data_IF_770031004224
#
_entry.id   IF_770031004224
#
_cell.length_a   1.000
_cell.length_b   1.000
_cell.length_c   1.000
_cell.angle_alpha   90.00
_cell.angle_beta   90.00
_cell.angle_gamma   90.00
#
_symmetry.space_group_name_H-M   'P 1'
#
loop_
_entity.id
_entity.type
_entity.pdbx_description
1 polymer ?
#
# COMPACT_ATOMS: atom_id res chain seq x y z
N UNK A 1 10.91 -5.10 23.81
CA UNK A 1 9.83 -4.35 24.11
C UNK A 1 9.03 -5.10 23.22
N UNK A 2 8.34 -6.14 22.76
CA UNK A 2 7.17 -6.41 21.71
C UNK A 2 6.03 -5.33 21.87
N UNK A 3 6.05 -5.21 20.59
CA UNK A 3 4.65 -4.24 20.76
C UNK A 3 3.23 -4.63 20.66
N UNK A 4 2.44 -3.89 21.57
CA UNK A 4 1.27 -4.39 21.73
C UNK A 4 -0.01 -4.32 20.50
N UNK A 5 0.81 -4.04 19.51
CA UNK A 5 0.04 -3.19 18.33
C UNK A 5 -0.16 -4.35 17.64
N UNK A 6 -1.79 -4.59 17.16
CA UNK A 6 -2.29 -5.36 15.66
C UNK A 6 -1.48 -5.41 14.78
N UNK A 7 -1.81 -6.65 14.24
CA UNK A 7 -0.53 -6.92 13.33
C UNK A 7 -1.42 -7.24 11.82
N UNK A 8 -0.90 -7.06 11.10
CA UNK A 8 -1.61 -7.39 9.54
C UNK A 8 -0.92 -7.88 8.37
N UNK A 9 -1.13 -9.01 8.48
CA UNK A 9 -0.45 -9.64 6.81
C UNK A 9 -1.43 -9.91 5.77
N UNK A 10 -0.55 -9.15 4.76
CA UNK A 10 -1.76 -9.31 3.59
C UNK A 10 -0.60 -10.73 2.68
N UNK A 11 -1.36 -11.57 2.30
CA UNK A 11 -0.98 -13.40 1.69
C UNK A 11 -1.62 -13.44 0.48
N UNK A 12 -2.63 -12.89 -0.05
CA UNK A 12 -3.20 -12.70 -1.52
C UNK A 12 -3.82 -11.50 -1.53
N UNK A 13 -3.88 -11.26 -3.32
CA UNK A 13 -3.64 -9.92 -4.13
C UNK A 13 -4.27 -10.63 -4.96
N UNK A 14 -5.97 -10.20 -5.54
CA UNK A 14 -6.69 -10.03 -6.94
C UNK A 14 -6.45 -9.03 -7.74
N UNK A 15 -6.23 -7.79 -7.54
CA UNK A 15 -5.52 -6.64 -8.59
C UNK A 15 -4.52 -6.18 -7.40
N UNK A 16 -3.78 -5.30 -8.33
CA UNK A 16 -2.81 -4.42 -7.50
C UNK A 16 -1.75 -4.95 -8.55
N UNK A 17 -0.54 -3.76 -8.63
CA UNK A 17 0.70 -4.25 -8.41
C UNK A 17 1.85 -4.78 -8.78
N UNK A 18 2.62 -5.56 -9.37
CA UNK A 18 3.71 -6.74 -8.91
C UNK A 18 4.11 -5.81 -7.75
N UNK A 19 5.15 -5.16 -7.75
CA UNK A 19 5.89 -5.14 -6.67
C UNK A 19 4.70 -5.06 -5.02
N UNK A 20 3.71 -5.12 -4.82
CA UNK A 20 2.68 -5.61 -4.16
C UNK A 20 2.89 -7.16 -4.28
N UNK A 21 2.63 -7.98 -5.10
CA UNK A 21 2.17 -9.12 -5.40
C UNK A 21 3.76 -9.88 -4.60
N UNK A 22 4.74 -9.66 -5.19
CA UNK A 22 6.01 -10.17 -5.02
C UNK A 22 6.79 -9.91 -3.93
N UNK A 23 5.76 -9.36 -2.99
CA UNK A 23 6.45 -8.99 -1.54
C UNK A 23 5.20 -9.73 -0.41
N UNK A 24 4.08 -10.72 -1.35
CA UNK A 24 3.36 -11.02 -0.39
C UNK A 24 3.93 -12.43 0.10
N UNK A 25 4.14 -13.38 1.48
CA UNK A 25 3.24 -12.00 2.66
C UNK A 25 4.08 -10.99 2.89
N UNK A 26 2.91 -9.90 2.94
CA UNK A 26 3.45 -8.78 3.14
C UNK A 26 3.02 -8.25 4.72
N UNK A 27 3.74 -8.02 5.81
CA UNK A 27 2.94 -7.45 7.13
C UNK A 27 3.67 -6.46 7.25
N UNK A 28 2.37 -5.48 8.29
CA UNK A 28 2.46 -4.91 8.86
C UNK A 28 1.78 -3.91 10.26
N UNK A 29 1.97 -2.92 10.66
CA UNK A 29 1.12 -2.75 12.36
C UNK A 29 -0.15 -1.89 11.75
N UNK A 30 -1.28 -2.76 12.30
CA UNK A 30 -2.39 -1.53 12.55
C UNK A 30 -2.05 -0.29 13.17
N UNK A 31 -1.73 0.44 12.68
CA UNK A 31 -1.92 2.04 13.69
C UNK A 31 -3.08 2.64 14.15
N UNK A 32 -3.93 2.76 13.75
CA UNK A 32 -5.16 3.35 13.58
C UNK A 32 -6.64 3.26 12.74
N UNK A 33 -7.95 3.44 13.00
CA UNK A 33 -8.92 3.61 12.44
C UNK A 33 -8.90 5.46 12.11
N UNK A 34 -9.14 5.38 11.17
CA UNK A 34 -9.05 6.51 10.53
C UNK A 34 -10.63 7.00 9.57
N UNK A 35 -11.24 7.94 10.11
CA UNK A 35 -12.77 8.46 9.08
C UNK A 35 -12.04 8.69 7.86
N UNK A 36 -13.05 8.64 6.73
CA UNK A 36 -12.52 9.50 5.40
C UNK A 36 -14.39 9.67 5.19
N UNK A 37 -14.12 10.65 4.10
CA UNK A 37 -15.41 11.70 3.64
C UNK A 37 -16.64 10.80 3.09
N UNK A 38 -16.39 9.08 2.93
CA UNK A 38 -17.11 8.74 2.69
C UNK A 38 -17.68 7.19 3.58
N UNK A 39 -16.80 7.09 4.26
CA UNK A 39 -17.01 5.92 5.25
C UNK A 39 -15.98 6.07 6.58
N UNK A 40 -16.44 5.89 7.71
CA UNK A 40 -16.06 6.06 8.78
C UNK A 40 -14.83 4.80 9.74
N UNK A 41 -14.54 3.83 8.93
CA UNK A 41 -13.95 2.99 9.07
C UNK A 41 -12.24 2.32 8.71
N UNK A 42 -11.67 3.38 7.59
CA UNK A 42 -10.23 3.39 6.98
C UNK A 42 -9.34 3.15 7.93
N UNK A 43 -8.33 1.77 7.55
CA UNK A 43 -7.25 1.33 8.45
C UNK A 43 -5.77 1.98 8.81
N UNK A 44 -5.15 2.63 8.52
CA UNK A 44 -3.58 2.98 8.47
C UNK A 44 -2.77 1.70 8.71
N UNK A 45 -2.04 1.03 7.98
CA UNK A 45 -0.94 0.49 8.36
C UNK A 45 0.31 0.50 8.01
N UNK A 46 1.20 0.57 8.95
CA UNK A 46 2.54 0.49 8.52
C UNK A 46 3.42 -0.61 8.50
N UNK A 47 3.80 -0.69 7.50
CA UNK A 47 4.72 -1.51 6.73
C UNK A 47 5.82 -2.19 7.34
N UNK A 48 6.40 -2.91 7.63
CA UNK A 48 7.50 -3.35 8.05
C UNK A 48 8.53 -2.95 7.06
N UNK A 49 8.40 -3.16 6.09
CA UNK A 49 9.87 -2.72 5.26
C UNK A 49 8.59 -1.84 3.64
N UNK A 50 9.30 -0.50 3.79
CA UNK A 50 8.25 0.21 2.45
C UNK A 50 8.54 -0.28 1.31
N UNK A 51 7.28 -0.24 0.33
CA UNK A 51 7.22 -0.69 -0.66
C UNK A 51 7.91 0.22 -1.88
N UNK A 52 8.46 -0.23 -2.75
CA UNK A 52 8.99 0.69 -4.05
C UNK A 52 7.98 0.84 -5.11
N UNK A 53 6.84 1.73 -5.37
CA UNK A 53 6.21 1.92 -6.45
C UNK A 53 6.77 2.18 -7.80
N UNK A 54 6.91 1.94 -8.57
CA UNK A 54 7.32 2.78 -9.94
C UNK A 54 5.62 2.49 -10.77
N UNK A 55 5.66 4.13 -10.92
CA UNK A 55 4.18 4.36 -11.68
C UNK A 55 4.05 4.58 -13.62
N UNK A 56 5.39 4.47 -13.85
CA UNK A 56 6.07 4.23 -15.52
C UNK A 56 6.48 3.11 -15.44
N UNK A 57 5.93 2.14 -16.27
CA UNK A 57 6.62 1.20 -16.62
C UNK A 57 8.65 1.72 -17.17
N UNK A 58 9.49 1.21 -16.82
CA UNK A 58 10.77 1.84 -17.93
C UNK A 58 10.57 1.63 -19.37
N UNK A 59 10.53 2.12 -20.37
CA UNK A 59 10.61 2.03 -21.63
C UNK A 59 11.36 0.85 -22.00
N UNK A 60 12.46 0.95 -21.45
CA UNK A 60 13.22 -0.30 -21.81
C UNK A 60 13.22 -1.11 -20.39
N UNK A 61 13.32 -2.62 -19.93
CA UNK A 61 13.90 -2.56 -18.82
C UNK A 61 14.92 -3.56 -18.68
N UNK A 62 15.72 -2.40 -17.92
CA UNK A 62 17.32 -2.74 -17.38
C UNK A 62 17.40 -4.56 -17.28
N UNK A 63 18.35 -5.15 -17.57
CA UNK A 63 18.74 -6.88 -17.28
C UNK A 63 18.78 -6.99 -15.42
N UNK A 64 19.31 -6.17 -14.91
CA UNK A 64 19.41 -6.40 -13.19
C UNK A 64 17.94 -6.37 -12.73
N UNK A 65 16.90 -5.75 -13.72
CA UNK A 65 15.35 -5.67 -13.21
C UNK A 65 14.23 -6.84 -14.12
N UNK A 66 14.56 -7.04 -14.98
CA UNK A 66 14.44 -8.45 -16.07
C UNK A 66 14.12 -10.18 -15.13
N UNK A 67 15.12 -10.26 -14.45
CA UNK A 67 15.22 -11.41 -13.37
C UNK A 67 14.29 -11.12 -12.61
N UNK A 68 13.78 -9.86 -11.70
CA UNK A 68 12.57 -9.51 -10.99
C UNK A 68 11.80 -9.19 -11.15
N UNK A 69 11.26 -9.19 -12.70
CA UNK A 69 9.97 -9.10 -13.03
C UNK A 69 10.00 -10.49 -14.16
N UNK A 70 9.18 -11.48 -13.79
CA UNK A 70 8.45 -12.41 -13.84
C UNK A 70 7.05 -12.14 -14.27
N UNK A 71 6.84 -11.26 -15.20
CA UNK A 71 5.76 -11.47 -15.92
C UNK A 71 4.43 -11.69 -15.05
N UNK A 72 3.45 -10.35 -15.20
CA UNK A 72 2.62 -9.85 -15.78
C UNK A 72 2.15 -8.28 -14.84
N UNK A 73 2.76 -7.75 -14.48
CA UNK A 73 2.81 -6.84 -13.95
C UNK A 73 2.38 -4.85 -14.89
N UNK A 74 1.91 -4.49 -15.31
CA UNK A 74 1.92 -3.30 -15.68
C UNK A 74 1.35 -2.02 -14.78
N UNK A 75 1.95 -1.34 -14.58
CA UNK A 75 1.58 -0.16 -13.85
C UNK A 75 -0.03 0.53 -13.97
N UNK A 76 -1.02 0.56 -12.77
CA UNK A 76 -1.98 1.49 -13.40
C UNK A 76 -1.61 2.89 -13.87
N UNK A 77 -2.23 2.68 -15.28
CA UNK A 77 -2.12 3.96 -16.34
C UNK A 77 -2.64 5.52 -15.44
N UNK A 78 -1.76 6.14 -15.22
CA UNK A 78 -2.20 7.84 -14.84
C UNK A 78 -2.07 8.26 -13.63
N UNK A 79 -0.81 7.36 -12.64
CA UNK A 79 -0.15 8.06 -11.79
C UNK A 79 0.25 9.31 -12.11
N UNK A 80 0.12 10.36 -11.46
CA UNK A 80 1.20 11.41 -11.67
C UNK A 80 2.18 11.92 -10.16
N UNK A 81 3.15 11.67 -10.87
CA UNK A 81 4.42 11.39 -9.78
C UNK A 81 4.29 12.77 -8.77
N UNK A 82 4.21 13.86 -9.82
CA UNK A 82 4.44 15.23 -9.08
C UNK A 82 3.15 15.14 -7.44
N UNK A 83 2.24 14.36 -7.67
CA UNK A 83 1.58 13.90 -6.95
C UNK A 83 1.92 13.59 -5.18
N UNK A 84 3.00 12.69 -5.30
CA UNK A 84 3.99 12.26 -4.49
C UNK A 84 4.74 13.05 -3.71
N UNK A 85 4.92 13.16 -2.10
CA UNK A 85 5.46 13.92 -0.93
C UNK A 85 6.92 14.14 -2.25
N UNK A 86 7.74 14.84 -1.54
CA UNK A 86 9.30 14.64 -2.23
C UNK A 86 10.28 14.27 -1.30
N UNK A 87 9.75 14.00 0.00
CA UNK A 87 10.33 13.22 0.71
C UNK A 87 10.10 11.57 0.39
N UNK A 88 8.78 11.44 -0.26
CA UNK A 88 8.95 9.84 -0.94
C UNK A 88 9.02 9.71 -2.01
N UNK A 89 9.58 10.61 -3.25
CA UNK A 89 9.95 10.63 -3.98
C UNK A 89 11.84 9.69 -4.36
N UNK A 90 11.64 9.21 -5.32
CA UNK A 90 13.09 8.65 -6.04
C UNK A 90 13.42 8.67 -7.00
N UNK A 91 14.49 9.82 -6.90
CA UNK A 91 14.90 10.00 -8.71
C UNK A 91 16.08 9.64 -9.11
N UNK A 92 16.33 8.70 -9.60
CA UNK A 92 18.00 7.89 -9.90
C UNK A 92 18.08 8.15 -11.44
N UNK A 93 19.41 8.69 -11.36
CA UNK A 93 19.57 9.35 -13.14
C UNK A 93 19.18 7.83 -14.10
N UNK A 94 19.54 6.77 -13.89
CA UNK A 94 19.55 5.78 -14.95
C UNK A 94 18.24 4.70 -14.72
N UNK A 95 17.18 5.08 -14.24
CA UNK A 95 16.44 4.73 -13.93
C UNK A 95 15.16 5.32 -13.61
N UNK A 96 13.49 5.19 -13.68
CA UNK A 96 12.43 5.71 -13.95
C UNK A 96 12.52 5.95 -12.19
N UNK A 97 11.57 7.32 -12.37
CA UNK A 97 11.24 7.09 -10.90
C UNK A 97 10.22 6.86 -10.34
N UNK A 98 10.61 6.74 -8.69
CA UNK A 98 9.75 6.07 -7.83
C UNK A 98 9.24 6.69 -6.70
N UNK A 99 8.18 5.94 -5.93
CA UNK A 99 7.55 6.47 -4.63
C UNK A 99 7.68 5.38 -3.74
N UNK A 100 8.28 5.39 -2.67
CA UNK A 100 8.46 4.75 -1.57
C UNK A 100 7.25 4.67 -0.92
N UNK A 101 6.88 4.10 -0.44
CA UNK A 101 5.34 3.73 -0.23
C UNK A 101 5.72 3.29 1.62
N UNK A 102 5.39 4.31 2.87
CA UNK A 102 5.72 3.97 3.65
C UNK A 102 4.18 2.91 4.64
N UNK A 103 3.11 3.06 4.29
CA UNK A 103 2.20 2.64 4.55
C UNK A 103 1.25 2.52 3.70
N UNK A 104 0.23 1.72 4.46
CA UNK A 104 -1.27 1.84 3.08
C UNK A 104 -2.00 2.42 3.98
N UNK A 105 -3.47 3.00 3.21
CA UNK A 105 -4.82 3.30 3.65
C UNK A 105 -5.85 1.92 3.29
N UNK A 106 -6.38 0.71 4.26
CA UNK A 106 -7.35 -0.35 3.88
C UNK A 106 -8.67 -0.23 4.35
N UNK A 107 -9.15 -0.46 4.07
CA UNK A 107 -10.93 -0.61 4.08
C UNK A 107 -11.41 -1.90 4.10
N UNK A 108 -12.07 -2.53 4.89
CA UNK A 108 -12.90 -3.86 3.63
C UNK A 108 -14.25 -3.48 2.61
N UNK A 109 -13.78 -4.09 2.10
CA UNK A 109 -14.49 -4.21 0.10
C UNK A 109 -16.17 -3.98 0.53
N UNK A 110 -16.65 -4.05 1.45
CA UNK A 110 -18.14 -3.61 1.58
C UNK A 110 -18.19 -2.78 2.88
N UNK A 111 -18.78 -1.69 2.75
CA UNK A 111 -19.53 -0.67 3.95
C UNK A 111 -19.84 -1.15 4.92
N UNK A 112 -19.45 -1.09 6.35
CA UNK A 112 -20.17 -1.39 7.66
C UNK A 112 -19.59 -2.40 7.90
N UNK A 113 -18.72 -3.33 7.15
CA UNK A 113 -18.44 -4.34 7.51
C UNK A 113 -16.97 -4.01 8.57
N UNK A 114 -17.36 -4.05 9.98
CA UNK A 114 -16.59 -4.36 11.45
C UNK A 114 -14.99 -5.14 10.55
N UNK A 115 -13.89 -3.82 10.70
CA UNK A 115 -12.63 -4.83 10.77
C UNK A 115 -12.61 -5.10 12.53
N UNK A 116 -12.09 -6.80 13.10
CA UNK A 116 -11.97 -7.73 14.42
C UNK A 116 -10.37 -7.83 14.16
N UNK A 117 -10.23 -7.66 15.46
CA UNK A 117 -8.60 -8.12 15.27
C UNK A 117 -8.20 -9.52 15.04
N UNK A 118 -9.65 -10.45 14.99
CA UNK A 118 -9.61 -11.79 14.91
C UNK A 118 -9.92 -12.13 13.41
N UNK A 119 -9.92 -11.38 13.13
CA UNK A 119 -10.76 -11.02 11.34
C UNK A 119 -9.23 -11.77 10.38
N UNK A 120 -9.48 -12.88 9.58
CA UNK A 120 -9.26 -13.81 8.62
C UNK A 120 -9.21 -13.62 7.36
N UNK A 121 -8.74 -13.57 6.38
CA UNK A 121 -9.44 -13.69 5.05
C UNK A 121 -10.70 -12.84 4.44
N UNK A 122 -10.13 -11.67 5.14
CA UNK A 122 -11.13 -10.66 4.41
C UNK A 122 -10.22 -9.86 3.39
N UNK A 123 -11.24 -9.55 2.31
CA UNK A 123 -10.52 -8.86 1.19
C UNK A 123 -10.86 -6.83 1.54
N UNK A 124 -9.84 -6.13 1.27
CA UNK A 124 -9.50 -5.03 1.46
C UNK A 124 -8.87 -4.19 0.32
N UNK A 125 -9.80 -3.31 -0.04
CA UNK A 125 -9.20 -2.27 -0.99
C UNK A 125 -7.89 -1.62 -0.05
N UNK A 126 -7.43 -1.22 -0.80
CA UNK A 126 -5.45 -0.68 -0.70
C UNK A 126 -5.01 0.13 -1.41
N UNK A 127 -4.70 1.48 -0.46
CA UNK A 127 -4.35 2.46 -1.29
C UNK A 127 -2.76 2.93 -0.84
N UNK A 128 -2.23 3.22 -1.45
CA UNK A 128 -0.63 3.74 -1.07
C UNK A 128 -0.70 4.93 -0.58
N UNK A 129 -0.07 5.12 0.77
CA UNK A 129 0.23 6.84 1.09
C UNK A 129 1.38 7.39 0.36
N UNK A 130 1.18 8.44 -0.52
CA UNK A 130 1.93 8.91 -1.50
C UNK A 130 2.48 10.09 -1.20
N UNK A 131 1.81 10.66 0.10
CA UNK A 131 1.88 11.77 0.40
C UNK A 131 2.56 11.50 2.34
N UNK A 132 3.44 11.78 2.53
CA UNK A 132 3.66 11.52 3.85
C UNK A 132 2.89 12.09 5.12
N UNK A 133 2.45 13.42 4.61
CA UNK A 133 1.24 14.49 5.73
C UNK A 133 0.41 13.39 6.49
N UNK A 134 -0.12 12.37 5.51
CA UNK A 134 -1.38 11.79 5.58
C UNK A 134 -1.09 11.02 7.01
N UNK A 135 0.24 10.68 7.54
CA UNK A 135 0.77 10.13 8.64
C UNK A 135 0.15 10.35 9.89
N UNK A 136 0.17 11.78 9.80
CA UNK A 136 -0.05 12.75 10.83
C UNK A 136 -1.85 13.38 11.12
N UNK A 137 -2.20 12.81 10.14
CA UNK A 137 -3.99 13.22 10.03
C UNK A 137 -4.96 11.95 10.63
N UNK A 138 -5.79 13.01 11.56
CA UNK A 138 -6.98 12.27 11.85
C UNK A 138 -8.00 11.97 11.07
N UNK A 139 -7.95 11.85 9.68
CA UNK A 139 -8.73 11.72 8.59
C UNK A 139 -8.31 11.62 7.35
N UNK A 140 -8.76 10.35 6.59
CA UNK A 140 -8.39 10.05 5.33
C UNK A 140 -8.68 11.03 4.34
N UNK A 141 -7.14 11.88 3.72
CA UNK A 141 -7.40 12.78 2.55
C UNK A 141 -6.90 12.11 1.29
N UNK A 142 -8.54 11.69 0.32
CA UNK A 142 -7.87 10.75 -0.52
C UNK A 142 -6.91 11.60 -1.68
N UNK A 143 -6.61 12.81 -1.95
CA UNK A 143 -5.52 13.20 -2.86
C UNK A 143 -4.14 12.99 -2.13
N UNK A 144 -4.04 12.74 -1.16
CA UNK A 144 -2.53 12.08 -0.60
C UNK A 144 -2.46 10.54 -0.81
N UNK A 145 -3.84 10.20 -0.66
CA UNK A 145 -3.65 8.36 -1.07
C UNK A 145 -4.31 8.04 -2.83
N UNK A 146 -3.04 6.45 -2.96
CA UNK A 146 -3.22 6.42 -4.41
C UNK A 146 -3.73 5.21 -4.81
N UNK A 147 -5.30 4.73 -5.04
CA UNK A 147 -5.67 3.14 -4.71
C UNK A 147 -4.95 2.45 -5.68
N UNK A 148 -4.39 1.04 -4.98
CA UNK A 148 -3.22 0.65 -5.94
C UNK A 148 -4.11 -0.88 -5.82
N UNK A 149 -4.66 -1.24 -4.61
CA UNK A 149 -5.02 -3.03 -5.00
C UNK A 149 -6.29 -3.40 -4.32
N UNK A 150 -6.90 -4.84 -4.35
CA UNK A 150 -7.32 -5.33 -4.12
C UNK A 150 -7.00 -6.46 -3.55
N UNK A 151 -6.48 -6.74 -2.12
CA UNK A 151 -5.91 -7.75 -1.20
C UNK A 151 -6.57 -8.69 0.07
N UNK A 152 -6.14 -9.76 0.16
CA UNK A 152 -6.58 -10.28 1.37
C UNK A 152 -6.07 -10.17 2.60
N UNK A 153 -6.20 -9.73 3.53
CA UNK A 153 -5.91 -9.56 5.25
C UNK A 153 -5.93 -10.63 5.82
N UNK A 154 -5.33 -10.62 6.89
CA UNK A 154 -5.29 -11.82 8.32
C UNK A 154 -4.91 -10.77 9.29
N UNK A 155 -5.43 -10.55 10.57
CA UNK A 155 -5.25 -9.80 11.61
C UNK A 155 -5.46 -11.08 12.48
N UNK A 156 -3.69 -10.56 13.76
CA UNK A 156 -2.93 -11.68 14.32
C UNK A 156 -2.89 -10.31 15.46
N UNK A 157 -3.46 -11.02 16.80
CA UNK A 157 -3.38 -10.59 17.77
C UNK A 157 -1.79 -10.34 18.27
N UNK A 158 -1.22 -9.30 18.76
CA UNK A 158 0.09 -9.71 19.07
C UNK A 158 -0.09 -10.25 20.22
#
# INVERSE_FOLDING_TARGET
MLSNVPRIIFDEMDTGPEEFAARLPLAGELIRFLPGDDRPDYCMVKLDQPLLFVPEPPQEIPDWLQERIAVNAWPTPGFDIDRASADLVVRPPDRPPAVWVPGLIICARLVGTPMSPTMRDLWVNVAYIVDSAQIGEDRVDFDKNYPAAIARINLIEP
#
